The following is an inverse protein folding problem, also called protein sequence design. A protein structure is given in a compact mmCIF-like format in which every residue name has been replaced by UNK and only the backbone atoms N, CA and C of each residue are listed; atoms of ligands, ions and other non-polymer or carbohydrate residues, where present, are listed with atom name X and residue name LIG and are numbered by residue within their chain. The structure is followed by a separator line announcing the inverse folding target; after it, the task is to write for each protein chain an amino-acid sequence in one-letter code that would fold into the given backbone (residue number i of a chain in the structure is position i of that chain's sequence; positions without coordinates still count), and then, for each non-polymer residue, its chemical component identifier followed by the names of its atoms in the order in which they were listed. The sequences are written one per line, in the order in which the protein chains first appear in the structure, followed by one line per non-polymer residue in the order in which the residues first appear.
data_IF_269528077129
#
_entry.id   IF_269528077129
#
_cell.length_a   1.000
_cell.length_b   1.000
_cell.length_c   1.000
_cell.angle_alpha   90.00
_cell.angle_beta   90.00
_cell.angle_gamma   90.00
#
_symmetry.space_group_name_H-M   'P 1'
#
loop_
_entity.id
_entity.type
_entity.pdbx_description
1 polymer ?
#
# COMPACT_ATOMS: atom_id res chain seq x y z
N UNK A 1 -14.39 53.74 10.83
CA UNK A 1 -14.71 53.16 9.62
C UNK A 1 -13.61 52.31 9.36
N UNK A 2 -13.04 51.04 10.06
CA UNK A 2 -12.35 50.22 9.45
C UNK A 2 -13.10 48.99 8.99
N UNK A 3 -12.27 48.87 7.27
CA UNK A 3 -12.38 48.05 6.35
C UNK A 3 -11.51 46.29 7.14
N UNK A 4 -12.60 45.39 7.47
CA UNK A 4 -12.02 44.42 7.52
C UNK A 4 -12.39 43.17 6.47
N UNK A 5 -11.70 42.94 5.61
CA UNK A 5 -12.25 42.82 4.27
C UNK A 5 -10.66 41.98 4.41
N UNK A 6 -9.63 40.92 4.53
CA UNK A 6 -9.03 39.79 4.21
C UNK A 6 -9.36 39.19 4.42
N UNK A 7 -9.25 37.98 2.91
CA UNK A 7 -9.61 36.80 2.57
C UNK A 7 -8.14 35.81 3.41
N UNK A 8 -8.64 34.97 4.41
CA UNK A 8 -7.83 33.83 4.90
C UNK A 8 -7.18 33.19 3.85
N UNK A 9 -6.08 33.11 3.22
CA UNK A 9 -5.45 32.52 2.21
C UNK A 9 -4.92 30.85 3.16
N UNK A 10 -6.41 29.93 2.09
CA UNK A 10 -6.03 28.33 2.68
C UNK A 10 -4.51 28.19 2.55
N UNK A 11 -3.88 27.98 3.33
CA UNK A 11 -2.67 27.27 3.15
C UNK A 11 -2.81 25.76 2.98
N UNK A 12 -2.92 25.15 1.37
CA UNK A 12 -2.50 23.94 1.17
C UNK A 12 -1.41 23.32 1.52
N UNK A 13 -0.87 23.60 2.92
CA UNK A 13 0.32 22.71 3.17
C UNK A 13 0.19 21.24 2.12
N UNK A 14 0.81 20.92 1.17
CA UNK A 14 1.50 19.92 0.88
C UNK A 14 2.44 19.44 2.13
N UNK A 15 1.79 18.61 2.61
CA UNK A 15 2.66 18.07 4.27
C UNK A 15 3.80 17.09 3.03
N UNK A 16 4.46 17.36 3.35
CA UNK A 16 5.94 16.42 2.82
C UNK A 16 5.64 14.82 3.44
N UNK A 17 6.08 14.29 2.38
CA UNK A 17 5.92 12.28 2.91
C UNK A 17 6.66 12.62 3.78
N UNK A 18 6.49 11.51 4.57
CA UNK A 18 7.76 11.19 5.61
C UNK A 18 8.34 9.93 4.90
N UNK A 19 9.57 9.74 5.30
CA UNK A 19 10.86 8.72 4.57
C UNK A 19 10.52 7.61 4.60
N UNK A 20 8.95 6.93 5.14
CA UNK A 20 8.93 5.86 5.01
C UNK A 20 7.50 5.52 3.87
N UNK A 21 6.70 6.85 4.13
CA UNK A 21 5.98 6.71 2.74
C UNK A 21 6.58 6.97 1.67
N UNK A 22 7.38 8.15 1.77
CA UNK A 22 8.74 8.53 0.47
C UNK A 22 8.83 7.24 -0.10
N UNK A 23 9.80 6.34 0.23
CA UNK A 23 10.49 5.09 -0.01
C UNK A 23 8.98 4.02 -0.58
N UNK A 24 7.60 4.06 -0.19
CA UNK A 24 6.91 3.38 -0.52
C UNK A 24 6.48 3.55 -1.89
N UNK A 25 6.38 4.73 -1.73
CA UNK A 25 5.29 5.45 -3.31
C UNK A 25 6.77 5.54 -4.37
N UNK A 26 8.06 5.65 -3.88
CA UNK A 26 8.73 5.25 -5.16
C UNK A 26 8.54 3.84 -5.66
N UNK A 27 8.93 2.97 -4.53
CA UNK A 27 8.71 1.02 -5.22
C UNK A 27 7.05 1.32 -5.56
N UNK A 28 6.07 1.64 -5.91
CA UNK A 28 4.90 1.81 -6.00
C UNK A 28 5.40 2.42 -7.79
N UNK A 29 6.21 3.43 -8.29
CA UNK A 29 6.29 3.91 -9.06
C UNK A 29 7.41 3.25 -9.96
N UNK A 30 8.76 2.38 -9.27
CA UNK A 30 9.81 1.94 -10.04
C UNK A 30 8.95 0.47 -10.12
N UNK A 31 8.57 -0.13 -9.52
CA UNK A 31 8.15 -2.13 -9.40
C UNK A 31 6.72 -2.14 -9.84
N UNK A 32 5.49 -1.23 -8.83
CA UNK A 32 4.10 -1.80 -8.77
C UNK A 32 3.68 -1.28 -10.23
N UNK A 33 4.33 -0.41 -10.83
CA UNK A 33 4.14 0.84 -12.36
C UNK A 33 5.18 0.48 -13.02
N UNK A 34 6.30 0.19 -12.69
CA UNK A 34 7.43 0.41 -13.78
C UNK A 34 7.74 -1.38 -14.15
N UNK A 35 7.27 -2.47 -13.64
CA UNK A 35 7.09 -3.33 -14.19
C UNK A 35 5.57 -3.99 -14.22
N UNK A 36 4.55 -2.79 -14.33
CA UNK A 36 3.13 -3.56 -13.90
C UNK A 36 2.24 -4.39 -13.63
N UNK A 37 2.95 -4.53 -12.40
CA UNK A 37 2.45 -5.58 -11.21
C UNK A 37 1.25 -5.07 -11.20
N UNK A 38 0.91 -4.38 -10.83
CA UNK A 38 -0.80 -3.68 -10.70
C UNK A 38 -0.72 -3.19 -12.40
N UNK A 39 -2.23 -3.54 -13.76
CA UNK A 39 -2.16 -2.59 -14.30
C UNK A 39 -3.07 -1.36 -14.30
N UNK A 40 -3.37 -1.45 -12.93
CA UNK A 40 -4.20 -0.38 -12.93
C UNK A 40 -4.05 1.05 -11.90
N UNK A 41 -2.55 0.77 -11.33
CA UNK A 41 -1.57 1.41 -9.92
C UNK A 41 -1.71 3.04 -11.07
N UNK A 42 -1.38 2.45 -11.99
CA UNK A 42 -0.61 4.10 -12.80
C UNK A 42 -1.75 5.15 -13.19
N UNK A 43 -3.10 4.84 -13.07
CA UNK A 43 -4.18 5.81 -13.80
C UNK A 43 -4.55 6.56 -12.31
N UNK A 44 -4.36 5.50 -11.05
CA UNK A 44 -5.01 6.29 -9.86
C UNK A 44 -3.98 7.26 -8.74
N UNK A 45 -2.25 6.58 -9.21
CA UNK A 45 -1.35 7.88 -9.36
C UNK A 45 -1.41 9.18 -10.40
N UNK A 46 -1.80 8.90 -11.35
CA UNK A 46 -1.73 10.39 -12.23
C UNK A 46 -2.87 11.08 -11.76
N UNK A 47 -3.89 10.55 -10.99
CA UNK A 47 -5.12 11.23 -10.79
C UNK A 47 -5.17 11.45 -9.32
N UNK A 48 -3.89 11.21 -8.95
CA UNK A 48 -3.47 11.75 -7.04
C UNK A 48 -4.36 11.09 -6.32
N UNK A 49 -5.17 9.62 -6.30
CA UNK A 49 -6.13 9.20 -6.06
C UNK A 49 -5.41 8.10 -4.32
N UNK A 50 -4.36 8.09 -4.66
CA UNK A 50 -3.42 7.13 -3.89
C UNK A 50 -2.80 7.91 -2.51
N UNK A 51 -3.19 7.28 -1.77
CA UNK A 51 -2.89 8.25 0.09
C UNK A 51 -1.93 7.15 0.45
N UNK A 52 -0.65 7.97 1.05
CA UNK A 52 0.22 7.06 1.32
C UNK A 52 0.30 8.01 3.17
N UNK A 53 0.11 6.94 3.83
CA UNK A 53 -0.49 7.33 5.50
C UNK A 53 0.67 6.42 6.34
N UNK A 54 1.66 6.91 7.13
CA UNK A 54 2.60 6.66 8.11
C UNK A 54 1.47 6.25 9.11
N UNK A 55 1.90 5.29 9.66
CA UNK A 55 1.39 4.43 11.21
C UNK A 55 3.21 4.64 11.75
N UNK A 56 3.28 4.94 12.93
CA UNK A 56 4.13 4.55 14.01
C UNK A 56 4.16 4.05 15.39
N UNK A 57 3.08 2.93 14.26
CA UNK A 57 2.85 1.78 15.63
C UNK A 57 3.75 0.86 15.91
N UNK A 58 3.88 0.44 17.07
CA UNK A 58 4.42 -1.08 17.07
C UNK A 58 3.86 -1.66 17.91
N UNK A 59 2.79 -1.49 18.40
CA UNK A 59 1.76 -2.47 19.11
C UNK A 59 0.15 -2.71 18.13
N UNK A 60 -0.27 -3.90 17.86
CA UNK A 60 -1.06 -4.31 17.09
C UNK A 60 -2.45 -2.93 17.56
N UNK A 61 -2.67 -2.89 19.13
CA UNK A 61 -3.91 -2.35 19.16
C UNK A 61 -3.97 -0.65 18.80
N UNK A 62 -2.40 -0.36 18.24
CA UNK A 62 -2.17 0.99 18.07
C UNK A 62 -2.15 0.71 16.19
N UNK A 63 -1.75 0.01 15.93
CA UNK A 63 -1.75 -0.28 14.52
C UNK A 63 -3.41 -0.88 13.79
N UNK A 64 -4.26 -0.76 14.34
CA UNK A 64 -5.29 -1.39 14.45
C UNK A 64 -6.47 0.00 14.72
N UNK A 65 -6.16 0.64 15.03
CA UNK A 65 -6.72 1.74 15.53
C UNK A 65 -6.62 3.26 14.43
N UNK A 66 -5.05 2.91 13.56
CA UNK A 66 -4.46 3.45 12.80
C UNK A 66 -5.24 3.37 11.25
N UNK A 67 -5.40 1.67 11.49
CA UNK A 67 -6.02 1.27 10.04
C UNK A 67 -7.38 1.58 10.14
N UNK A 68 -8.32 1.28 11.23
CA UNK A 68 -9.49 1.97 11.23
C UNK A 68 -10.41 3.26 10.71
N UNK A 69 -9.33 4.32 11.34
CA UNK A 69 -8.73 5.89 10.65
C UNK A 69 -9.11 5.76 9.36
N UNK A 70 -7.75 4.97 8.49
CA UNK A 70 -7.81 5.17 7.23
C UNK A 70 -8.43 4.44 6.43
N UNK A 71 -9.49 3.43 6.83
CA UNK A 71 -10.25 2.85 6.42
C UNK A 71 -12.12 3.89 6.38
N UNK A 72 -11.93 4.64 7.42
CA UNK A 72 -13.37 5.49 7.82
C UNK A 72 -12.55 6.94 6.81
N UNK A 73 -11.70 7.65 6.35
CA UNK A 73 -10.96 8.02 5.61
C UNK A 73 -11.39 8.05 4.41
N UNK A 74 -10.84 6.83 3.77
CA UNK A 74 -11.13 6.31 2.69
C UNK A 74 -12.83 6.12 2.50
N UNK A 75 -13.83 5.65 3.14
CA UNK A 75 -14.96 5.77 3.17
C UNK A 75 -15.48 7.18 2.74
N UNK A 76 -15.26 8.10 4.25
CA UNK A 76 -15.48 9.02 3.88
C UNK A 76 -15.35 10.69 2.48
N UNK A 77 -14.19 9.89 1.85
CA UNK A 77 -13.71 11.08 0.50
C UNK A 77 -13.58 9.68 -0.27
N UNK A 78 -14.74 10.63 -1.67
CA UNK A 78 -14.60 9.94 -3.11
C UNK A 78 -13.40 10.35 -3.60
N UNK A 79 -12.93 11.13 -3.91
CA UNK A 79 -11.42 11.53 -4.27
C UNK A 79 -10.31 10.48 -3.84
N UNK A 80 -10.25 9.64 -2.54
CA UNK A 80 -9.51 8.77 -2.07
C UNK A 80 -9.83 7.40 -3.05
N UNK A 81 -9.14 6.71 -3.54
CA UNK A 81 -9.30 5.36 -4.34
C UNK A 81 -8.76 4.05 -3.76
N UNK A 82 -7.51 4.37 -3.15
CA UNK A 82 -6.51 3.98 -2.06
C UNK A 82 -5.92 4.44 -1.39
N UNK A 83 -5.60 3.19 -0.29
CA UNK A 83 -4.60 4.02 0.78
C UNK A 83 -3.80 3.04 1.21
N UNK A 84 -2.11 3.39 1.05
CA UNK A 84 -1.25 2.41 1.84
C UNK A 84 -1.10 2.69 3.19
N UNK A 85 -1.48 1.95 4.45
CA UNK A 85 -1.24 2.27 5.39
C UNK A 85 0.46 1.86 5.43
N UNK A 86 1.49 3.01 5.57
CA UNK A 86 3.01 2.13 5.96
C UNK A 86 3.51 2.48 7.01
N UNK A 87 3.74 1.47 7.73
CA UNK A 87 4.09 0.85 9.63
C UNK A 87 5.92 1.40 9.22
N UNK A 88 6.10 2.19 9.33
CA UNK A 88 7.51 3.01 9.43
C UNK A 88 7.87 2.61 10.55
N UNK A 89 7.78 1.96 11.58
CA UNK A 89 8.47 2.11 13.21
C UNK A 89 7.89 0.55 13.35
N UNK A 90 7.34 0.12 13.47
CA UNK A 90 7.07 -1.94 14.18
C UNK A 90 6.40 -2.39 12.67
N UNK A 91 6.29 -3.94 13.61
CA UNK A 91 6.37 -5.04 12.37
C UNK A 91 7.21 -5.25 11.22
N UNK A 92 8.68 -5.49 11.51
CA UNK A 92 9.66 -5.53 10.74
C UNK A 92 9.66 -7.14 10.91
N UNK A 93 9.10 -7.96 11.70
CA UNK A 93 9.41 -9.03 12.03
C UNK A 93 8.04 -9.70 11.08
N UNK A 94 8.21 -10.26 10.35
CA UNK A 94 7.36 -10.84 9.08
C UNK A 94 6.08 -11.72 10.17
N UNK A 95 6.40 -12.57 11.00
CA UNK A 95 5.24 -13.44 11.86
C UNK A 95 4.42 -12.19 12.79
N UNK A 96 5.18 -11.48 13.02
CA UNK A 96 4.63 -10.15 13.74
C UNK A 96 3.28 -9.29 12.83
N UNK A 97 4.11 -9.29 11.75
CA UNK A 97 3.01 -8.60 10.53
C UNK A 97 2.17 -9.62 10.34
N UNK A 98 1.62 -10.72 9.89
CA UNK A 98 0.91 -11.69 10.01
C UNK A 98 -0.13 -12.01 10.88
N UNK A 99 0.20 -11.86 12.31
CA UNK A 99 -0.51 -11.69 13.38
C UNK A 99 -1.43 -10.59 13.17
N UNK A 100 -0.58 -9.32 12.84
CA UNK A 100 -1.34 -7.91 12.87
C UNK A 100 -2.50 -8.26 11.78
N UNK A 101 -1.97 -8.84 10.86
CA UNK A 101 -2.90 -8.68 9.25
C UNK A 101 -3.93 -9.76 9.68
N UNK A 102 -3.89 -10.72 10.01
CA UNK A 102 -5.28 -11.41 10.89
C UNK A 102 -6.09 -10.94 11.41
N UNK A 103 -5.37 -10.25 12.72
CA UNK A 103 -5.99 -8.99 12.98
C UNK A 103 -7.42 -7.81 12.78
N UNK A 104 -6.42 -7.78 11.06
CA UNK A 104 -6.71 -6.21 10.16
C UNK A 104 -8.03 -7.01 9.29
N UNK A 105 -7.80 -8.02 8.92
CA UNK A 105 -9.27 -9.05 8.20
C UNK A 105 -10.45 -9.08 9.56
N UNK A 106 -10.07 -9.63 10.58
CA UNK A 106 -10.96 -9.32 11.55
C UNK A 106 -11.76 -7.95 11.92
N UNK A 107 -10.92 -6.98 11.88
CA UNK A 107 -11.70 -5.46 11.86
C UNK A 107 -12.12 -5.32 10.97
N UNK A 108 -12.31 -5.35 9.53
CA UNK A 108 -12.92 -5.70 8.29
C UNK A 108 -14.48 -6.21 8.70
N UNK A 109 -14.24 -7.35 8.70
CA UNK A 109 -15.55 -8.04 9.74
C UNK A 109 -16.46 -7.53 10.45
N UNK A 110 -15.57 -6.92 11.71
CA UNK A 110 -16.51 -6.44 13.15
C UNK A 110 -16.88 -5.29 12.63
N UNK A 111 -16.46 -4.46 11.47
CA UNK A 111 -17.10 -2.61 10.80
C UNK A 111 -17.93 -3.35 9.81
N UNK A 112 -17.75 -4.66 9.34
CA UNK A 112 -19.59 -4.58 7.97
C UNK A 112 -18.70 -4.88 7.05
N UNK A 113 -17.47 -4.41 6.58
CA UNK A 113 -16.52 -3.79 5.61
C UNK A 113 -16.08 -5.15 4.58
N UNK A 114 -16.59 -6.01 4.87
CA UNK A 114 -16.40 -6.95 3.67
C UNK A 114 -16.81 -7.10 2.65
N UNK A 115 -16.62 -7.19 1.45
CA UNK A 115 -17.50 -7.04 0.31
C UNK A 115 -17.70 -4.96 -0.52
N UNK A 116 -16.88 -4.61 0.51
CA UNK A 116 -16.67 -2.65 0.42
C UNK A 116 -15.07 -2.62 0.45
N UNK A 117 -14.34 -2.98 0.72
CA UNK A 117 -12.87 -3.56 1.58
C UNK A 117 -12.20 -4.25 1.54
N UNK A 118 -10.75 -3.74 0.96
CA UNK A 118 -10.05 -5.05 0.64
C UNK A 118 -8.44 -4.86 1.14
N UNK A 119 -8.14 -5.75 2.04
CA UNK A 119 -6.58 -5.69 2.31
C UNK A 119 -5.75 -6.10 2.01
N UNK A 120 -4.94 -6.05 0.63
CA UNK A 120 -3.28 -6.55 0.34
C UNK A 120 -2.24 -5.90 0.96
N UNK A 121 -1.62 -6.75 1.41
CA UNK A 121 -0.26 -7.38 2.27
C UNK A 121 0.93 -7.47 1.46
N UNK A 122 1.93 -6.47 1.87
CA UNK A 122 3.31 -6.09 1.82
C UNK A 122 4.29 -5.84 2.47
N UNK A 123 5.71 -6.75 2.77
CA UNK A 123 6.30 -6.77 4.01
C UNK A 123 7.73 -6.85 3.05
N UNK A 124 9.06 -6.57 3.66
CA UNK A 124 10.25 -6.21 3.41
C UNK A 124 11.23 -8.12 3.21
N UNK A 125 10.15 -8.82 4.02
CA UNK A 125 10.43 -10.10 3.92
C UNK A 125 9.39 -11.34 3.51
N UNK A 126 8.46 -10.91 3.03
CA UNK A 126 7.09 -11.36 2.23
C UNK A 126 7.21 -12.42 1.39
N UNK A 127 6.94 -13.72 2.30
CA UNK A 127 6.82 -14.97 1.60
C UNK A 127 5.86 -16.06 1.75
N UNK A 128 5.20 -16.10 0.35
CA UNK A 128 4.37 -16.97 0.04
C UNK A 128 4.20 -18.49 0.79
N UNK A 129 3.02 -19.06 1.58
CA UNK A 129 3.22 -20.43 2.21
C UNK A 129 3.75 -21.37 1.98
N UNK A 130 4.03 -21.83 -0.13
CA UNK A 130 4.27 -22.89 -0.33
C UNK A 130 5.89 -22.64 -1.19
N UNK A 131 6.45 -21.55 -0.90
CA UNK A 131 7.77 -20.67 -1.56
C UNK A 131 8.82 -21.09 -0.30
N UNK A 132 9.95 -21.32 -1.06
CA UNK A 132 11.20 -20.81 -0.09
C UNK A 132 11.57 -19.21 0.33
N UNK A 133 12.23 -19.23 1.02
CA UNK A 133 12.54 -17.53 1.50
C UNK A 133 12.82 -16.92 0.22
N UNK A 134 14.14 -17.81 -0.25
CA UNK A 134 14.87 -16.88 -1.04
C UNK A 134 14.57 -17.09 -2.75
N UNK A 135 12.70 -17.66 -3.37
CA UNK A 135 12.25 -17.39 -4.13
C UNK A 135 11.91 -16.35 -4.57
N UNK A 136 11.94 -16.22 -5.74
CA UNK A 136 12.04 -14.72 -6.71
C UNK A 136 10.60 -14.02 -6.80
N UNK A 137 9.34 -15.38 -6.32
CA UNK A 137 8.39 -14.98 -6.97
C UNK A 137 7.51 -14.08 -5.70
N UNK A 138 8.19 -14.10 -4.38
CA UNK A 138 7.85 -13.22 -3.13
C UNK A 138 8.53 -12.09 -3.30
N UNK A 139 8.99 -11.38 -4.57
CA UNK A 139 8.91 -10.57 -4.65
C UNK A 139 8.37 -9.82 -5.13
N UNK A 140 6.85 -10.30 -5.75
CA UNK A 140 5.57 -9.21 -6.40
C UNK A 140 4.93 -9.05 -4.96
N UNK A 141 5.14 -9.51 -3.77
CA UNK A 141 4.85 -8.56 -2.05
C UNK A 141 5.83 -8.24 -1.26
N UNK A 142 6.88 -7.96 -1.88
CA UNK A 142 8.08 -7.22 -1.01
C UNK A 142 8.08 -6.06 -1.32
N UNK A 143 8.25 -5.21 -0.15
CA UNK A 143 7.95 -4.11 -0.69
C UNK A 143 8.90 -3.32 0.68
N UNK A 144 8.88 -1.83 0.64
CA UNK A 144 10.82 -1.41 1.49
C UNK A 144 10.09 -1.42 3.05
N UNK A 145 9.04 -1.17 3.32
CA UNK A 145 8.07 -1.42 4.45
C UNK A 145 7.19 -2.23 4.58
N UNK A 146 6.82 -2.68 5.85
CA UNK A 146 5.23 -3.24 6.49
C UNK A 146 4.18 -2.16 5.35
N UNK A 147 3.16 -2.65 4.73
CA UNK A 147 1.83 -2.12 4.55
C UNK A 147 0.38 -2.78 4.17
N UNK A 148 -0.08 -2.62 4.83
CA UNK A 148 -1.30 -2.71 4.89
C UNK A 148 -1.97 -2.04 3.70
N UNK A 149 -2.58 -2.14 2.53
CA UNK A 149 -3.05 -1.92 1.43
C UNK A 149 -4.82 -2.04 0.89
N UNK A 150 -5.28 -0.46 1.72
CA UNK A 150 -6.63 -0.43 1.50
C UNK A 150 -6.92 -0.41 0.30
N UNK A 151 -8.33 -1.15 -0.66
CA UNK A 151 -8.61 -1.30 -1.75
C UNK A 151 -10.02 -1.23 -1.61
N UNK A 152 -10.57 -0.40 -2.50
CA UNK A 152 -12.10 -0.61 -2.62
C UNK A 152 -12.93 -1.45 -3.95
N UNK A 153 -13.42 -2.56 -3.39
CA UNK A 153 -13.60 -3.98 -3.50
C UNK A 153 -14.28 -3.30 -5.37
N UNK A 154 -15.55 -2.59 -4.91
CA UNK A 154 -16.50 -2.27 -6.34
C UNK A 154 -15.05 -2.16 -7.18
N UNK A 155 -14.36 -1.21 -7.27
CA UNK A 155 -13.72 -0.62 -8.09
C UNK A 155 -12.79 -1.66 -8.71
N UNK A 156 -12.21 -2.02 -7.72
CA UNK A 156 -11.23 -3.39 -8.27
C UNK A 156 -11.98 -4.25 -9.14
N UNK A 157 -13.46 -4.83 -8.54
CA UNK A 157 -14.06 -5.83 -9.54
C UNK A 157 -14.45 -4.91 -11.46
N UNK A 158 -14.90 -3.27 -11.23
CA UNK A 158 -14.86 -2.79 -12.40
C UNK A 158 -14.03 -2.34 -13.07
N UNK A 159 -12.70 -3.06 -12.43
CA UNK A 159 -11.22 -2.86 -13.21
C UNK A 159 -11.38 -3.77 -14.03
N UNK A 160 -11.10 -5.29 -13.24
CA UNK A 160 -10.85 -6.56 -13.45
C UNK A 160 -11.79 -6.79 -14.49
N UNK A 161 -13.26 -6.25 -14.43
CA UNK A 161 -14.53 -6.76 -15.13
C UNK A 161 -13.87 -6.49 -16.54
N UNK A 162 -12.95 -5.09 -16.81
CA UNK A 162 -12.33 -4.68 -18.26
C UNK A 162 -11.44 -5.11 -18.91
N UNK A 163 -10.35 -5.51 -17.67
CA UNK A 163 -9.14 -6.38 -18.08
C UNK A 163 -9.33 -7.83 -18.82
N UNK A 164 -8.50 -7.61 -20.08
CA UNK A 164 -8.64 -9.27 -20.82
C UNK A 164 -7.27 -10.39 -20.01
N UNK A 165 -8.38 -11.46 -19.38
CA UNK A 165 -7.95 -12.45 -18.39
C UNK A 165 -7.00 -11.77 -17.20
N UNK A 166 -8.02 -11.11 -16.34
CA UNK A 166 -7.46 -10.84 -15.20
C UNK A 166 -6.55 -11.50 -14.04
N UNK A 167 -6.89 -12.86 -14.06
CA UNK A 167 -6.39 -14.27 -13.74
C UNK A 167 -4.95 -14.68 -14.03
N UNK A 168 -4.47 -14.26 -15.29
CA UNK A 168 -3.12 -14.20 -15.14
C UNK A 168 -2.37 -13.14 -14.98
N UNK A 169 -2.76 -12.45 -13.99
CA UNK A 169 -1.84 -11.32 -13.42
C UNK A 169 -0.51 -11.38 -12.77
N UNK A 170 -1.11 -12.79 -11.57
CA UNK A 170 -0.33 -13.11 -10.84
C UNK A 170 0.63 -13.73 -11.54
N UNK A 171 0.58 -14.80 -12.37
CA UNK A 171 1.56 -15.66 -12.87
C UNK A 171 2.43 -14.79 -13.94
N UNK A 172 1.69 -13.87 -14.99
CA UNK A 172 2.89 -12.79 -15.22
C UNK A 172 3.67 -11.92 -14.15
N UNK A 173 2.97 -11.65 -12.87
CA UNK A 173 4.02 -10.44 -12.11
C UNK A 173 5.36 -11.70 -11.83
N UNK A 174 4.99 -13.11 -11.63
CA UNK A 174 6.09 -14.43 -10.72
C UNK A 174 7.07 -14.50 -12.36
N UNK A 175 6.48 -14.51 -13.71
CA UNK A 175 7.10 -14.43 -14.74
C UNK A 175 7.97 -13.21 -14.96
N UNK A 176 7.78 -11.83 -14.75
CA UNK A 176 8.33 -10.77 -14.98
C UNK A 176 9.65 -10.52 -13.50
N UNK A 177 8.69 -11.35 -12.25
CA UNK A 177 9.85 -11.29 -11.18
C UNK A 177 10.78 -12.34 -11.51
N UNK A 178 10.87 -13.57 -12.08
CA UNK A 178 11.86 -14.30 -12.47
C UNK A 178 13.19 -14.09 -13.39
N UNK A 179 12.29 -12.94 -14.42
CA UNK A 179 13.43 -11.69 -15.27
C UNK A 179 13.97 -10.92 -14.97
N UNK A 180 13.81 -10.11 -13.91
CA UNK A 180 14.34 -9.29 -13.08
C UNK A 180 15.70 -9.70 -12.41
N UNK A 181 14.87 -10.86 -11.64
CA UNK A 181 16.03 -11.81 -10.98
C UNK A 181 16.20 -11.05 -9.69
N UNK A 182 16.20 -12.00 -8.36
CA UNK A 182 16.28 -11.39 -7.01
C UNK A 182 17.34 -10.60 -6.60
N UNK A 183 18.53 -10.19 -7.19
CA UNK A 183 19.34 -8.90 -6.87
C UNK A 183 18.87 -7.58 -7.28
N UNK A 184 18.12 -7.49 -8.86
CA UNK A 184 17.76 -6.10 -9.23
C UNK A 184 16.53 -6.05 -8.05
N UNK A 185 15.88 -6.67 -7.41
CA UNK A 185 14.81 -6.45 -6.13
C UNK A 185 15.71 -6.04 -4.75
N UNK A 186 16.54 -6.65 -4.65
CA UNK A 186 17.34 -6.41 -3.28
C UNK A 186 17.82 -5.24 -3.27
N UNK A 187 18.79 -4.83 -4.46
CA UNK A 187 19.20 -3.86 -4.38
C UNK A 187 18.56 -2.72 -4.00
N UNK A 188 17.40 -2.64 -4.84
CA UNK A 188 16.27 -1.80 -5.27
C UNK A 188 15.53 -1.41 -3.96
N UNK A 189 14.77 -2.37 -3.06
CA UNK A 189 14.56 -2.32 -1.83
C UNK A 189 15.64 -1.87 -0.49
N UNK A 190 16.92 -2.39 -0.61
CA UNK A 190 18.12 -1.90 -0.38
C UNK A 190 17.98 -0.12 0.02
N UNK A 191 18.09 0.42 -1.55
CA UNK A 191 18.31 1.05 -1.58
C UNK A 191 17.14 2.59 -1.61
N UNK A 192 16.16 1.64 -1.15
CA UNK A 192 14.63 2.34 -0.95
C UNK A 192 14.49 2.84 1.02
N UNK A 193 15.25 1.50 1.67
CA UNK A 193 15.00 1.78 2.82
C UNK A 193 16.25 2.79 3.66
N UNK A 194 17.09 2.88 2.71
CA UNK A 194 18.50 3.91 3.20
C UNK A 194 18.34 5.18 3.06
N UNK A 195 17.26 5.63 2.13
CA UNK A 195 16.80 7.34 2.32
C UNK A 195 16.41 7.72 3.55
N UNK A 196 16.98 8.89 4.44
CA UNK A 196 17.32 9.53 5.23
C UNK A 196 16.26 10.62 5.02
#
# INVERSE_FOLDING_TARGET
VEDLSRPSQGHTATSELSPACSAVQQWVAEVVIGLNFCPFAHREVEKQRVVYRESAAQTVEVALTDLASAMQELLENDHIETTLLVLGKGFTDFEDYLDLLDYAQLTLREFNLEGVLQIASFHPDYQFADTAADDVSNYTNRAPFPVLHLLREESLEKVLARYPNPETIPERNIEVADEQGADYFRDLLQRLQQRD
#
